data_IF_711074607055
#
_entry.id   IF_711074607055
#
_cell.length_a   1.000
_cell.length_b   1.000
_cell.length_c   1.000
_cell.angle_alpha   90.00
_cell.angle_beta   90.00
_cell.angle_gamma   90.00
#
_symmetry.space_group_name_H-M   'P 1'
#
loop_
_entity.id
_entity.type
_entity.pdbx_description
1 polymer ?
#
# COMPACT_ATOMS: atom_id res chain seq x y z
N UNK A 1 22.29 29.16 -15.16
CA UNK A 1 22.94 27.99 -15.14
C UNK A 1 22.39 26.76 -13.58
N UNK A 2 22.07 26.01 -14.60
CA UNK A 2 21.34 24.65 -13.36
C UNK A 2 22.19 24.20 -12.69
N UNK A 3 22.11 24.12 -10.99
CA UNK A 3 23.01 23.51 -10.52
C UNK A 3 22.43 22.13 -10.57
N UNK A 4 23.98 21.24 -11.12
CA UNK A 4 24.09 19.67 -11.56
C UNK A 4 23.74 19.31 -10.02
N UNK A 5 22.36 18.87 -9.57
CA UNK A 5 22.01 18.00 -8.55
C UNK A 5 23.00 16.52 -8.14
N UNK A 6 24.25 17.07 -7.28
CA UNK A 6 25.15 15.72 -7.57
C UNK A 6 24.63 14.53 -6.45
N UNK A 7 24.56 13.48 -6.90
CA UNK A 7 24.03 12.17 -6.23
C UNK A 7 24.63 12.22 -4.79
N UNK A 8 23.57 13.15 -3.96
CA UNK A 8 23.85 12.93 -2.50
C UNK A 8 23.13 11.31 -1.97
N UNK A 9 23.61 10.17 -0.68
CA UNK A 9 22.53 9.35 -0.50
C UNK A 9 21.19 10.53 0.05
N UNK A 10 20.18 9.48 -0.35
CA UNK A 10 18.75 10.39 -0.11
C UNK A 10 18.15 10.60 -1.44
N UNK A 11 16.79 10.97 -1.22
CA UNK A 11 16.35 10.91 -2.04
C UNK A 11 16.35 11.82 -3.11
N UNK A 12 16.16 11.59 -4.68
CA UNK A 12 16.74 12.53 -5.53
C UNK A 12 15.65 13.53 -5.37
N UNK A 13 16.03 14.52 -5.74
CA UNK A 13 15.07 16.24 -6.25
C UNK A 13 14.26 15.71 -7.48
N UNK A 14 12.95 15.92 -7.22
CA UNK A 14 11.55 15.76 -7.82
C UNK A 14 12.36 16.32 -9.94
N UNK A 15 13.10 17.17 -9.80
CA UNK A 15 13.85 16.83 -11.64
C UNK A 15 14.31 15.75 -12.00
N UNK A 16 15.29 15.21 -10.65
CA UNK A 16 16.39 14.00 -11.10
C UNK A 16 15.58 12.75 -11.25
N UNK A 17 14.63 13.00 -10.22
CA UNK A 17 13.26 11.61 -10.22
C UNK A 17 12.68 11.58 -11.62
N UNK A 18 11.97 12.76 -11.98
CA UNK A 18 11.54 12.40 -13.64
C UNK A 18 12.71 11.99 -14.65
N UNK A 19 13.73 12.59 -14.50
CA UNK A 19 14.86 12.16 -15.44
C UNK A 19 15.08 11.01 -15.47
N UNK A 20 15.35 10.23 -14.63
CA UNK A 20 15.85 8.74 -14.20
C UNK A 20 14.17 8.00 -14.49
N UNK A 21 13.31 8.43 -14.06
CA UNK A 21 11.92 7.60 -14.85
C UNK A 21 11.83 7.71 -16.43
N UNK A 22 12.29 8.99 -17.10
CA UNK A 22 12.41 9.50 -18.34
C UNK A 22 13.12 8.62 -19.08
N UNK A 23 14.49 8.13 -18.49
CA UNK A 23 15.73 7.56 -18.97
C UNK A 23 15.29 6.13 -18.96
N UNK A 24 14.51 5.43 -17.96
CA UNK A 24 13.89 3.73 -17.87
C UNK A 24 12.70 3.83 -18.57
N UNK A 25 12.02 4.23 -19.05
CA UNK A 25 11.00 4.52 -19.85
C UNK A 25 11.51 4.43 -21.51
N UNK A 26 12.68 5.16 -21.88
CA UNK A 26 13.10 5.03 -22.33
C UNK A 26 13.93 3.77 -23.03
N UNK A 27 14.33 3.37 -22.06
CA UNK A 27 15.07 1.90 -22.48
C UNK A 27 13.91 0.90 -22.17
N UNK A 28 12.74 0.86 -21.85
CA UNK A 28 11.73 -0.31 -21.98
C UNK A 28 11.27 -0.62 -23.47
N UNK A 29 11.12 0.99 -23.84
CA UNK A 29 10.54 1.48 -25.19
C UNK A 29 11.31 0.42 -26.21
N UNK A 30 13.05 0.69 -25.76
CA UNK A 30 13.78 -0.12 -26.90
C UNK A 30 14.05 -1.49 -26.97
N UNK A 31 13.27 -2.16 -25.29
CA UNK A 31 13.30 -3.48 -25.43
C UNK A 31 11.88 -3.80 -26.02
N UNK A 32 10.94 -3.33 -26.31
CA UNK A 32 9.71 -3.60 -26.24
C UNK A 32 10.18 -4.30 -27.51
N UNK A 33 10.75 -2.53 -28.83
CA UNK A 33 10.61 -2.75 -30.17
C UNK A 33 11.57 -3.75 -30.46
N UNK A 34 12.88 -4.02 -29.70
CA UNK A 34 14.00 -5.67 -29.55
C UNK A 34 13.13 -6.47 -29.39
N UNK A 35 12.02 -6.96 -28.50
CA UNK A 35 11.33 -7.80 -28.52
C UNK A 35 10.36 -8.16 -29.95
N UNK A 36 9.77 -7.57 -29.97
CA UNK A 36 8.40 -7.21 -30.99
C UNK A 36 9.20 -7.63 -32.13
N UNK A 37 10.48 -7.48 -32.53
CA UNK A 37 11.14 -7.72 -33.68
C UNK A 37 11.71 -9.07 -33.64
N UNK A 38 11.80 -9.97 -32.79
CA UNK A 38 12.11 -10.63 -32.59
C UNK A 38 11.18 -12.48 -32.60
N UNK A 39 11.96 -12.83 -33.68
CA UNK A 39 10.92 -14.09 -33.66
C UNK A 39 10.05 -15.03 -32.77
N UNK A 40 8.82 -15.16 -32.41
CA UNK A 40 8.03 -15.66 -31.53
C UNK A 40 8.69 -16.65 -30.75
N UNK A 41 9.30 -17.48 -31.27
CA UNK A 41 9.75 -18.54 -30.77
C UNK A 41 10.78 -18.54 -30.32
N UNK A 42 12.00 -17.76 -30.58
CA UNK A 42 13.11 -17.43 -30.30
C UNK A 42 13.20 -17.47 -28.32
N UNK A 43 14.44 -18.17 -27.92
CA UNK A 43 15.00 -17.70 -26.67
C UNK A 43 15.02 -16.42 -26.27
N UNK A 44 15.40 -15.74 -27.16
CA UNK A 44 15.60 -14.33 -27.37
C UNK A 44 14.31 -13.53 -26.98
N UNK A 45 13.29 -14.01 -27.49
CA UNK A 45 12.19 -13.31 -26.93
C UNK A 45 11.62 -13.14 -25.84
N UNK A 46 11.59 -14.49 -25.22
CA UNK A 46 11.50 -14.66 -23.77
C UNK A 46 12.99 -14.46 -22.71
N UNK A 47 14.06 -13.69 -22.43
CA UNK A 47 14.64 -13.13 -22.36
C UNK A 47 14.47 -11.70 -22.03
N UNK A 48 14.00 -10.74 -23.76
CA UNK A 48 13.57 -9.40 -23.94
C UNK A 48 12.27 -9.40 -23.02
N UNK A 49 11.29 -11.01 -22.65
CA UNK A 49 10.21 -10.08 -22.27
C UNK A 49 10.69 -10.53 -20.55
N UNK A 50 10.99 -10.98 -20.06
CA UNK A 50 12.31 -11.06 -18.70
C UNK A 50 12.51 -9.76 -18.37
N UNK A 51 13.75 -9.04 -19.08
CA UNK A 51 14.17 -7.66 -19.07
C UNK A 51 12.77 -6.76 -19.18
N UNK A 52 12.04 -6.80 -19.68
CA UNK A 52 10.94 -6.06 -20.06
C UNK A 52 9.99 -5.96 -18.99
N UNK A 53 10.18 -6.81 -18.12
CA UNK A 53 9.04 -6.93 -16.66
C UNK A 53 10.10 -6.50 -15.62
N UNK A 54 11.27 -6.70 -15.62
CA UNK A 54 12.28 -5.94 -14.88
C UNK A 54 12.31 -4.50 -14.92
N UNK A 55 12.51 -3.88 -15.99
CA UNK A 55 12.35 -2.66 -16.14
C UNK A 55 11.23 -2.16 -15.88
N UNK A 56 10.04 -2.92 -15.92
CA UNK A 56 8.99 -2.12 -15.68
C UNK A 56 8.51 -2.10 -14.34
N UNK A 57 9.12 -3.22 -13.26
CA UNK A 57 9.15 -3.21 -12.20
C UNK A 57 9.55 -1.79 -11.28
N UNK A 58 11.24 -1.62 -12.26
CA UNK A 58 12.28 -0.48 -11.69
C UNK A 58 11.23 0.99 -12.05
N UNK A 59 10.45 0.90 -12.95
CA UNK A 59 9.72 1.68 -13.59
C UNK A 59 8.13 2.06 -12.25
N UNK A 60 7.82 1.71 -11.92
CA UNK A 60 7.11 1.50 -11.24
C UNK A 60 7.46 1.86 -9.57
N UNK A 61 8.55 1.39 -9.37
CA UNK A 61 9.08 1.83 -8.13
C UNK A 61 9.66 3.82 -7.92
N UNK A 62 10.60 4.10 -9.37
CA UNK A 62 10.53 5.55 -9.38
C UNK A 62 9.27 5.97 -9.59
N UNK A 63 8.64 5.39 -9.93
CA UNK A 63 7.38 6.60 -10.21
C UNK A 63 6.56 6.66 -9.02
N UNK A 64 6.51 5.68 -7.81
CA UNK A 64 5.78 5.82 -6.21
C UNK A 64 7.01 6.91 -5.68
N UNK A 65 8.55 6.51 -6.32
CA UNK A 65 9.13 7.60 -5.46
C UNK A 65 8.92 9.28 -5.97
N UNK A 66 8.64 9.55 -7.29
CA UNK A 66 8.28 10.74 -7.66
C UNK A 66 7.08 11.22 -6.71
N UNK A 67 5.95 10.28 -6.74
CA UNK A 67 4.66 10.43 -6.63
C UNK A 67 4.48 10.72 -5.01
N UNK A 68 5.18 10.19 -3.91
CA UNK A 68 5.45 10.43 -2.58
C UNK A 68 6.08 12.06 -2.34
N UNK A 69 6.68 12.32 -3.33
CA UNK A 69 7.21 13.75 -3.35
C UNK A 69 6.38 14.74 -2.48
N UNK A 70 6.14 15.60 -1.87
CA UNK A 70 5.46 16.34 -1.10
C UNK A 70 4.84 17.82 -2.62
N UNK A 71 5.83 18.11 -3.14
CA UNK A 71 5.76 19.08 -4.53
C UNK A 71 4.90 18.43 -5.07
N UNK A 72 4.99 17.10 -6.14
CA UNK A 72 4.91 16.35 -6.84
C UNK A 72 2.94 15.69 -6.52
N UNK A 73 3.02 15.98 -5.06
CA UNK A 73 1.19 15.63 -4.22
C UNK A 73 0.50 17.11 -4.30
N UNK A 74 0.93 18.06 -3.95
CA UNK A 74 0.56 19.83 -4.29
C UNK A 74 0.13 19.61 -5.66
N UNK A 75 0.84 19.73 -6.60
CA UNK A 75 0.75 20.14 -7.63
C UNK A 75 -0.06 18.98 -8.49
N UNK A 76 -0.46 17.80 -8.21
CA UNK A 76 -1.24 16.67 -8.45
C UNK A 76 -2.72 17.02 -8.13
N UNK A 77 -2.79 17.38 -6.72
CA UNK A 77 -4.17 17.40 -6.19
C UNK A 77 -4.53 18.85 -6.44
N UNK A 78 -3.70 19.87 -7.17
CA UNK A 78 -4.61 20.77 -7.51
C UNK A 78 -4.63 20.54 -8.94
N UNK A 79 -4.18 20.18 -9.63
CA UNK A 79 -4.26 19.51 -11.18
C UNK A 79 -5.87 18.82 -11.44
N UNK A 80 -5.96 17.61 -10.23
CA UNK A 80 -7.37 17.25 -9.51
C UNK A 80 -8.54 17.32 -9.63
N UNK A 81 -8.10 18.87 -8.77
CA UNK A 81 -9.18 19.49 -8.98
C UNK A 81 -9.90 20.50 -9.40
N UNK A 82 -8.84 21.24 -10.63
CA UNK A 82 -8.97 21.66 -11.66
C UNK A 82 -9.79 20.74 -13.17
N UNK A 83 -9.66 19.39 -12.87
CA UNK A 83 -9.88 18.58 -13.74
C UNK A 83 -11.24 18.22 -13.38
N UNK A 84 -11.67 17.75 -12.04
CA UNK A 84 -12.86 17.59 -11.29
C UNK A 84 -13.90 18.90 -11.83
N UNK A 85 -13.40 20.25 -11.70
CA UNK A 85 -14.19 21.17 -12.08
C UNK A 85 -14.45 21.66 -13.59
N UNK A 86 -13.83 21.47 -14.32
CA UNK A 86 -13.77 21.30 -15.73
C UNK A 86 -14.52 19.82 -16.41
N UNK A 87 -14.29 19.18 -16.32
CA UNK A 87 -14.46 17.84 -16.56
C UNK A 87 -14.49 16.73 -15.55
N UNK A 88 -15.43 15.97 -14.79
CA UNK A 88 -15.22 15.28 -13.79
C UNK A 88 -15.53 13.60 -14.32
N UNK A 89 -15.83 14.05 -15.43
CA UNK A 89 -16.21 12.29 -16.25
C UNK A 89 -14.89 12.16 -17.00
N UNK A 90 -13.77 13.06 -17.26
CA UNK A 90 -12.36 12.82 -17.56
C UNK A 90 -11.58 11.58 -17.64
N UNK A 91 -11.15 10.65 -18.48
CA UNK A 91 -10.45 9.20 -17.93
C UNK A 91 -8.93 9.75 -16.84
N UNK A 92 -8.63 10.60 -17.01
CA UNK A 92 -7.49 11.21 -16.32
C UNK A 92 -7.72 11.52 -15.00
N UNK A 93 -8.67 12.20 -14.63
CA UNK A 93 -9.20 11.97 -13.55
C UNK A 93 -8.70 11.24 -12.44
N UNK A 94 -9.31 10.22 -12.98
CA UNK A 94 -8.73 8.14 -12.05
C UNK A 94 -7.49 8.05 -12.55
N UNK A 95 -6.82 8.30 -13.25
CA UNK A 95 -5.51 7.99 -13.01
C UNK A 95 -4.54 8.80 -12.20
N UNK A 96 -4.76 10.31 -12.14
CA UNK A 96 -4.12 11.00 -11.39
C UNK A 96 -4.53 10.74 -9.52
N UNK A 97 -6.10 10.20 -9.65
CA UNK A 97 -6.51 10.10 -8.15
C UNK A 97 -6.13 8.71 -7.47
N UNK A 98 -5.38 7.78 -8.50
CA UNK A 98 -5.33 6.86 -8.03
C UNK A 98 -3.33 6.95 -7.82
N UNK A 99 -2.85 8.28 -8.57
CA UNK A 99 -1.46 8.21 -8.64
C UNK A 99 -0.95 8.94 -7.47
N UNK A 100 -2.43 9.80 -6.61
CA UNK A 100 -2.20 10.71 -5.41
C UNK A 100 -1.98 9.31 -4.24
N UNK A 101 -3.14 8.13 -4.65
CA UNK A 101 -3.35 7.20 -3.59
C UNK A 101 -2.01 6.64 -3.15
N UNK A 102 -1.49 6.16 -4.39
CA UNK A 102 -0.41 5.15 -4.16
C UNK A 102 0.76 6.39 -4.05
N UNK A 103 1.34 7.77 -4.32
CA UNK A 103 2.08 8.56 -3.04
C UNK A 103 2.03 8.72 -1.76
N UNK A 104 0.57 8.70 -1.67
CA UNK A 104 0.18 9.10 -0.08
C UNK A 104 0.68 7.24 0.51
N UNK A 105 0.61 6.37 0.04
CA UNK A 105 0.32 4.82 0.57
C UNK A 105 1.97 4.91 0.69
N UNK A 106 2.81 5.13 -0.40
CA UNK A 106 4.46 5.33 -0.20
C UNK A 106 5.24 5.93 0.81
N UNK A 107 4.54 7.57 1.21
CA UNK A 107 4.88 8.27 1.84
C UNK A 107 4.97 7.89 3.53
N UNK A 108 3.41 7.26 3.58
CA UNK A 108 3.44 6.69 4.54
C UNK A 108 4.22 5.62 5.33
N UNK A 109 4.85 4.21 4.21
CA UNK A 109 5.21 3.67 4.49
C UNK A 109 6.92 3.73 4.58
N UNK A 110 7.03 4.74 3.93
CA UNK A 110 8.53 5.76 4.24
C UNK A 110 8.37 6.22 5.57
N UNK A 111 7.65 6.95 6.28
CA UNK A 111 7.36 7.16 7.52
C UNK A 111 7.55 6.29 8.40
N UNK A 112 6.49 4.78 8.46
CA UNK A 112 6.53 3.62 9.49
C UNK A 112 8.20 3.28 9.50
N UNK A 113 8.86 2.84 8.09
CA UNK A 113 10.25 2.51 8.24
C UNK A 113 11.09 3.50 8.66
N UNK A 114 10.65 4.91 8.67
CA UNK A 114 11.85 5.44 8.61
C UNK A 114 11.83 5.78 10.82
N UNK A 115 10.74 5.73 11.09
CA UNK A 115 10.59 5.73 12.89
C UNK A 115 10.59 4.36 13.29
N UNK A 116 11.41 3.05 12.92
CA UNK A 116 12.14 2.24 12.95
C UNK A 116 13.53 2.52 13.29
N UNK A 117 14.02 3.70 12.58
CA UNK A 117 15.37 3.61 12.13
C UNK A 117 16.06 4.22 13.68
N UNK A 118 17.43 3.43 14.29
CA UNK A 118 17.91 4.02 15.13
C UNK A 118 18.29 5.79 15.39
N UNK A 119 18.84 6.27 16.50
CA UNK A 119 18.94 7.73 16.03
C UNK A 119 21.06 7.41 15.34
N UNK A 120 21.06 8.24 14.91
CA UNK A 120 22.20 8.71 13.71
C UNK A 120 23.91 8.10 14.71
N UNK A 121 24.39 7.52 14.46
CA UNK A 121 25.49 7.22 15.08
C UNK A 121 26.47 8.05 15.11
N UNK A 122 27.24 7.97 16.07
CA UNK A 122 28.92 8.61 16.31
C UNK A 122 30.07 8.41 15.77
N UNK A 123 30.29 7.25 15.82
CA UNK A 123 31.20 5.99 15.40
C UNK A 123 31.16 6.07 13.68
N UNK A 124 32.17 6.17 12.40
CA UNK A 124 32.10 6.56 11.26
C UNK A 124 31.64 4.87 10.68
N UNK A 125 32.29 3.93 11.46
CA UNK A 125 32.28 2.33 10.69
C UNK A 125 30.65 2.32 11.17
N UNK A 126 29.59 2.42 12.37
CA UNK A 126 28.37 2.40 12.82
C UNK A 126 27.60 3.56 11.47
N UNK A 127 27.97 4.36 10.94
CA UNK A 127 27.24 5.48 10.10
C UNK A 127 27.10 4.70 8.74
N UNK A 128 27.94 3.24 8.59
CA UNK A 128 28.03 2.65 7.36
C UNK A 128 26.70 1.80 7.64
N UNK A 129 26.81 1.05 8.40
CA UNK A 129 25.83 0.18 8.83
C UNK A 129 24.27 0.72 8.77
N UNK A 130 24.72 2.00 9.81
CA UNK A 130 23.00 2.76 9.93
C UNK A 130 22.58 3.31 8.33
N UNK A 131 23.52 3.43 7.81
CA UNK A 131 22.98 4.10 5.82
C UNK A 131 22.69 2.41 5.59
N UNK A 132 23.33 1.12 5.66
CA UNK A 132 22.70 0.40 4.64
C UNK A 132 21.51 -0.27 5.48
N UNK A 133 21.08 -0.37 6.90
CA UNK A 133 19.57 -0.54 7.15
C UNK A 133 18.81 0.42 6.83
N UNK A 134 19.29 2.26 6.80
CA UNK A 134 18.52 2.91 5.74
C UNK A 134 18.20 2.54 4.77
N UNK A 135 18.85 2.40 4.32
CA UNK A 135 18.18 1.50 2.28
C UNK A 135 17.81 0.60 2.59
N UNK A 136 18.07 -0.53 3.33
CA UNK A 136 17.70 -1.61 3.56
C UNK A 136 15.77 -1.26 3.93
N UNK A 137 15.57 -0.96 4.48
CA UNK A 137 13.94 -0.57 5.11
C UNK A 137 13.42 0.25 4.25
N UNK A 138 14.47 1.46 3.15
CA UNK A 138 13.47 1.70 2.39
C UNK A 138 13.39 0.55 1.21
N UNK A 139 13.90 -0.21 0.58
CA UNK A 139 13.43 -1.13 -0.20
C UNK A 139 12.64 -1.99 0.49
N UNK A 140 12.53 -1.94 1.48
CA UNK A 140 11.24 -2.61 2.45
C UNK A 140 10.25 -1.98 1.97
N UNK A 141 9.85 -0.71 1.86
CA UNK A 141 9.17 0.61 1.95
C UNK A 141 8.52 -0.26 0.62
N UNK A 142 9.27 -0.15 -0.62
CA UNK A 142 8.94 -0.16 -1.87
C UNK A 142 8.44 -1.77 -1.90
N UNK A 143 9.21 -2.42 -1.94
CA UNK A 143 8.41 -3.79 -2.45
C UNK A 143 6.94 -4.12 -1.39
N UNK A 144 6.98 -3.42 -0.01
CA UNK A 144 5.53 -3.25 0.54
C UNK A 144 4.36 -2.54 -0.46
N UNK A 145 4.60 -1.97 -0.85
CA UNK A 145 3.48 -0.75 -1.50
C UNK A 145 3.40 -1.58 -2.89
N UNK A 146 4.26 -2.01 -3.20
CA UNK A 146 4.09 -3.27 -4.90
C UNK A 146 3.59 -3.96 -4.74
N UNK A 147 3.58 -5.02 -3.06
CA UNK A 147 2.63 -6.16 -3.11
C UNK A 147 1.34 -6.05 -2.78
N UNK A 148 1.19 -4.41 -2.11
CA UNK A 148 -0.22 -4.05 -1.82
C UNK A 148 -1.25 -3.49 -3.35
N UNK A 149 -0.19 -3.15 -4.20
CA UNK A 149 -0.82 -2.95 -5.53
C UNK A 149 -1.09 -4.07 -6.37
N UNK A 150 0.00 -5.05 -6.12
CA UNK A 150 -0.46 -6.37 -6.78
C UNK A 150 -1.04 -7.17 -6.30
N UNK A 151 -2.12 -7.28 -5.52
CA UNK A 151 -3.17 -7.82 -4.97
C UNK A 151 -3.49 -8.87 -5.36
N UNK A 152 -4.12 -8.74 -6.96
CA UNK A 152 -5.17 -9.18 -7.79
C UNK A 152 -3.83 -10.04 -9.03
N UNK A 153 -2.28 -10.20 -8.64
CA UNK A 153 -1.41 -11.07 -9.98
C UNK A 153 -0.65 -11.73 -8.73
N UNK A 154 -0.53 -13.04 -8.83
CA UNK A 154 -0.18 -13.77 -7.56
C UNK A 154 1.25 -13.98 -7.75
N UNK A 155 1.90 -13.88 -9.02
CA UNK A 155 3.09 -13.66 -9.83
C UNK A 155 4.02 -12.93 -9.25
N UNK A 156 3.12 -11.83 -9.47
CA UNK A 156 4.01 -10.39 -9.12
C UNK A 156 4.12 -10.08 -7.28
N UNK A 157 2.94 -10.17 -7.11
CA UNK A 157 2.39 -10.40 -5.49
C UNK A 157 3.62 -10.91 -4.90
N UNK A 158 4.06 -12.61 -5.28
CA UNK A 158 4.94 -13.49 -4.81
C UNK A 158 6.02 -12.74 -4.75
N UNK A 159 6.87 -12.05 -6.15
CA UNK A 159 7.97 -11.53 -6.34
C UNK A 159 8.16 -10.48 -5.37
N UNK A 160 7.31 -9.42 -5.24
CA UNK A 160 7.50 -8.19 -4.11
C UNK A 160 7.83 -8.78 -2.98
N UNK A 161 6.97 -10.20 -2.88
CA UNK A 161 7.08 -10.50 -1.53
C UNK A 161 8.49 -11.10 -1.27
N UNK A 162 9.33 -11.81 -2.22
CA UNK A 162 10.03 -11.94 -1.96
C UNK A 162 11.53 -11.20 -1.88
N UNK A 163 11.29 -9.77 -2.88
CA UNK A 163 11.98 -8.64 -2.34
C UNK A 163 12.05 -8.01 -0.85
N UNK A 164 10.82 -8.31 -0.48
CA UNK A 164 10.41 -7.54 0.77
C UNK A 164 11.42 -8.60 1.69
N UNK A 165 11.22 -9.55 1.37
CA UNK A 165 11.88 -10.75 2.24
C UNK A 165 13.67 -10.38 2.24
N UNK A 166 14.08 -10.61 1.18
CA UNK A 166 15.48 -9.86 0.87
C UNK A 166 15.83 -8.24 1.63
N UNK A 167 14.89 -7.68 1.46
CA UNK A 167 15.35 -6.60 1.94
C UNK A 167 14.99 -6.58 3.33
N UNK A 168 14.45 -7.14 3.97
CA UNK A 168 14.53 -7.80 5.45
C UNK A 168 15.15 -7.92 6.04
N UNK A 169 16.38 -8.88 5.59
CA UNK A 169 17.07 -10.14 5.65
C UNK A 169 18.07 -8.77 5.82
N UNK A 170 18.75 -8.25 4.74
CA UNK A 170 19.56 -6.82 4.54
C UNK A 170 19.37 -6.05 5.82
N UNK A 171 18.65 -5.63 6.35
CA UNK A 171 17.73 -4.60 7.51
C UNK A 171 18.33 -5.43 8.37
N UNK A 172 18.04 -6.56 9.17
CA UNK A 172 18.34 -7.11 10.15
C UNK A 172 19.61 -7.39 10.35
N UNK A 173 20.46 -7.62 9.09
CA UNK A 173 22.07 -8.05 9.59
C UNK A 173 22.37 -6.72 9.74
N UNK A 174 22.39 -5.83 8.88
CA UNK A 174 22.72 -4.32 9.10
C UNK A 174 22.40 -3.51 10.73
N UNK A 175 21.06 -4.08 10.84
CA UNK A 175 20.79 -3.40 12.02
C UNK A 175 21.46 -4.49 13.50
N UNK A 176 21.92 -5.81 13.25
CA UNK A 176 22.59 -6.70 14.31
C UNK A 176 24.47 -5.72 14.03
N UNK A 177 24.89 -5.75 13.22
CA UNK A 177 26.23 -4.92 12.31
C UNK A 177 26.12 -3.66 13.62
N UNK A 178 25.22 -2.69 13.75
CA UNK A 178 25.28 -1.31 13.94
C UNK A 178 25.20 -1.34 15.84
N UNK A 179 24.41 -2.39 16.23
CA UNK A 179 24.40 -2.74 17.30
C UNK A 179 25.92 -3.18 18.07
N UNK A 180 26.07 -4.29 17.37
CA UNK A 180 27.60 -5.15 17.61
C UNK A 180 28.40 -3.94 17.73
N UNK A 181 28.97 -2.66 16.40
CA UNK A 181 29.55 -1.76 16.83
C UNK A 181 29.27 -0.66 17.87
N UNK A 182 28.08 -0.42 18.10
CA UNK A 182 27.26 0.33 19.34
C UNK A 182 27.63 -0.21 20.70
N UNK A 183 27.89 -1.22 20.82
CA UNK A 183 27.71 -2.23 22.21
C UNK A 183 29.43 -2.45 22.58
N UNK A 184 29.98 -2.72 21.26
CA UNK A 184 31.26 -2.54 21.56
C UNK A 184 32.19 -1.15 22.02
N UNK A 185 31.77 -0.31 21.28
CA UNK A 185 32.44 1.30 21.48
C UNK A 185 33.64 0.99 19.62
N UNK A 186 33.38 -0.65 19.58
CA UNK A 186 34.65 -0.27 18.53
C UNK A 186 34.13 -0.45 16.81
N UNK A 187 35.01 0.07 15.90
CA UNK A 187 34.36 0.15 14.06
C UNK A 187 34.55 -1.29 14.08
N UNK A 188 35.58 -2.27 14.42
CA UNK A 188 35.65 -3.82 14.21
C UNK A 188 34.65 -4.43 15.21
N UNK A 189 33.54 -3.67 15.64
CA UNK A 189 32.78 -5.13 16.97
C UNK A 189 32.17 -5.97 16.29
N UNK A 190 31.69 -5.94 15.33
CA UNK A 190 30.81 -7.06 14.43
C UNK A 190 31.97 -8.27 14.10
N UNK A 191 32.95 -7.53 13.00
CA UNK A 191 34.06 -8.49 13.17
C UNK A 191 35.15 -9.37 14.16
N UNK A 192 34.98 -8.87 15.38
CA UNK A 192 35.29 -9.13 15.95
C UNK A 192 34.44 -10.50 16.73
N UNK A 193 33.23 -10.52 16.80
CA UNK A 193 32.54 -11.33 17.36
C UNK A 193 32.83 -12.96 16.31
N UNK A 194 32.68 -14.04 16.99
CA UNK A 194 32.30 -15.36 16.53
C UNK A 194 31.29 -15.15 15.39
N UNK A 195 31.45 -16.33 14.40
CA UNK A 195 30.36 -16.44 13.69
C UNK A 195 28.69 -16.92 14.40
N UNK A 196 28.88 -17.67 15.31
CA UNK A 196 27.70 -18.13 16.39
C UNK A 196 26.97 -16.78 17.11
N UNK A 197 28.22 -15.64 17.31
CA UNK A 197 27.54 -14.89 18.20
C UNK A 197 26.84 -13.81 17.25
N UNK A 198 27.76 -13.76 16.37
CA UNK A 198 27.20 -12.91 14.96
C UNK A 198 25.79 -13.18 14.48
N UNK A 199 25.61 -14.73 14.20
CA UNK A 199 24.26 -15.38 14.36
C UNK A 199 23.15 -15.31 15.56
N UNK A 200 23.32 -15.44 16.48
CA UNK A 200 22.26 -15.41 17.79
C UNK A 200 22.31 -13.77 17.82
N UNK A 201 22.95 -12.60 17.39
CA UNK A 201 22.71 -11.05 17.80
C UNK A 201 21.53 -10.59 16.48
N UNK A 202 22.12 -10.84 15.42
CA UNK A 202 21.16 -10.94 14.25
C UNK A 202 20.00 -11.93 14.11
N UNK A 203 19.98 -13.01 14.87
CA UNK A 203 18.73 -13.81 15.25
C UNK A 203 17.70 -13.22 16.21
N UNK A 204 17.93 -12.65 17.05
CA UNK A 204 17.58 -12.01 18.53
C UNK A 204 16.79 -10.52 18.11
N UNK A 205 17.56 -9.84 17.07
CA UNK A 205 17.14 -8.69 16.32
C UNK A 205 16.23 -8.86 15.62
N UNK A 206 16.10 -9.87 14.82
CA UNK A 206 14.86 -10.57 13.91
C UNK A 206 14.05 -10.98 14.98
N UNK A 207 13.42 -11.41 16.21
CA UNK A 207 12.42 -11.53 16.71
C UNK A 207 11.41 -10.63 16.85
N UNK A 208 11.90 -9.18 16.69
CA UNK A 208 10.97 -8.05 17.61
C UNK A 208 9.37 -8.26 16.58
N UNK A 209 9.60 -8.54 15.30
CA UNK A 209 8.70 -8.49 14.20
C UNK A 209 8.89 -7.15 13.41
N UNK A 210 9.81 -6.23 13.82
CA UNK A 210 10.19 -5.04 12.87
C UNK A 210 10.61 -5.42 11.46
N UNK A 211 11.01 -6.67 11.23
CA UNK A 211 11.57 -7.00 9.70
C UNK A 211 10.63 -7.91 9.09
N UNK A 212 9.67 -8.43 9.68
CA UNK A 212 8.36 -8.90 9.07
C UNK A 212 7.99 -9.07 7.59
N UNK A 213 8.04 -10.10 6.84
CA UNK A 213 7.35 -9.88 5.18
C UNK A 213 6.25 -10.55 5.63
N UNK A 214 4.76 -10.12 5.15
CA UNK A 214 3.73 -10.38 5.03
C UNK A 214 3.35 -11.56 4.42
N UNK A 215 2.66 -12.56 4.58
CA UNK A 215 2.38 -14.16 3.92
C UNK A 215 1.44 -13.84 2.92
N UNK A 216 0.17 -13.02 2.94
CA UNK A 216 -1.02 -12.81 2.54
C UNK A 216 -1.07 -11.34 1.35
N UNK A 217 -1.59 -11.71 0.57
CA UNK A 217 -1.86 -10.95 -0.14
C UNK A 217 -3.26 -9.31 0.47
N UNK A 218 -2.86 -8.63 0.26
CA UNK A 218 -4.18 -8.07 0.67
C UNK A 218 -5.25 -6.74 0.15
N UNK A 219 -6.60 -6.93 0.31
CA UNK A 219 -7.11 -5.68 -0.55
C UNK A 219 -6.71 -4.69 -0.74
N UNK A 220 -6.31 -3.38 -2.18
CA UNK A 220 -5.81 -2.42 -2.04
C UNK A 220 -7.08 -1.61 -1.27
N UNK A 221 -7.83 -1.34 -1.45
CA UNK A 221 -8.98 -0.67 -1.19
C UNK A 221 -8.68 -0.56 0.79
N UNK A 222 -8.40 -2.04 1.39
CA UNK A 222 -8.74 -2.02 2.38
C UNK A 222 -7.31 -1.65 3.42
N UNK A 223 -6.25 -1.49 2.40
CA UNK A 223 -5.22 -0.81 2.60
C UNK A 223 -5.38 0.85 2.87
N UNK A 224 -5.94 1.44 2.01
CA UNK A 224 -6.28 2.27 1.77
C UNK A 224 -7.00 3.19 3.00
N UNK A 225 -7.98 2.30 2.93
CA UNK A 225 -9.41 2.50 3.88
C UNK A 225 -8.30 2.84 5.01
N UNK A 226 -7.82 1.40 5.73
CA UNK A 226 -6.67 1.43 6.84
C UNK A 226 -5.62 2.77 7.19
N UNK A 227 -4.97 3.01 5.98
CA UNK A 227 -4.70 4.41 5.90
C UNK A 227 -5.56 5.48 6.29
N UNK A 228 -6.38 5.73 5.74
CA UNK A 228 -7.36 6.63 6.16
C UNK A 228 -7.55 7.03 7.06
N UNK A 229 -8.07 5.77 8.24
CA UNK A 229 -8.41 5.26 9.69
C UNK A 229 -6.89 5.91 10.36
N UNK A 230 -5.89 5.51 10.16
CA UNK A 230 -4.47 5.57 10.49
C UNK A 230 -4.40 7.69 11.01
N UNK A 231 -4.76 8.47 9.50
CA UNK A 231 -4.55 9.55 9.49
C UNK A 231 -5.69 10.21 10.33
N UNK A 232 -6.80 9.74 10.38
CA UNK A 232 -7.79 10.24 11.30
C UNK A 232 -7.69 10.18 12.88
N UNK A 233 -6.36 9.34 13.23
CA UNK A 233 -5.78 8.69 14.21
C UNK A 233 -6.38 7.44 15.21
N UNK A 234 -7.29 7.16 14.41
CA UNK A 234 -8.26 5.45 14.37
C UNK A 234 -7.13 4.76 14.58
N UNK A 235 -6.77 3.66 15.81
CA UNK A 235 -6.43 2.35 15.35
C UNK A 235 -6.74 1.10 14.47
N UNK A 236 -6.32 0.55 13.71
CA UNK A 236 -6.77 0.01 12.72
C UNK A 236 -6.91 -1.94 13.56
N UNK A 237 -8.08 -2.07 13.25
CA UNK A 237 -8.05 -3.38 13.79
C UNK A 237 -7.98 -4.53 12.51
N UNK A 238 -7.11 -5.39 12.49
CA UNK A 238 -6.67 -6.28 11.16
C UNK A 238 -6.97 -7.77 11.40
N UNK A 239 -7.61 -8.17 10.70
CA UNK A 239 -7.72 -9.94 10.60
C UNK A 239 -6.91 -10.54 11.22
N UNK A 240 -6.62 -11.79 11.26
CA UNK A 240 -5.24 -12.67 11.92
C UNK A 240 -4.58 -13.14 10.63
N UNK A 241 -5.18 -12.94 9.29
CA UNK A 241 -4.39 -13.44 8.28
C UNK A 241 -3.60 -11.87 7.93
N UNK A 242 -4.25 -10.83 7.89
CA UNK A 242 -3.15 -9.60 7.58
C UNK A 242 -2.10 -9.57 8.78
N UNK A 243 -2.57 -10.05 9.45
CA UNK A 243 -0.97 -10.20 10.85
C UNK A 243 0.21 -11.28 10.95
N UNK A 244 0.03 -12.33 9.47
CA UNK A 244 0.55 -13.62 9.67
C UNK A 244 2.05 -13.27 9.03
N UNK A 245 3.12 -13.28 8.97
CA UNK A 245 4.60 -13.02 8.80
C UNK A 245 5.07 -13.98 8.31
N UNK A 246 6.08 -13.49 7.96
CA UNK A 246 7.69 -14.80 7.91
C UNK A 246 8.63 -13.43 8.24
N UNK A 247 9.58 -14.34 9.34
CA UNK A 247 10.68 -13.57 9.97
C UNK A 247 11.64 -13.60 9.24
N UNK A 248 12.70 -13.06 8.77
CA UNK A 248 13.23 -13.05 8.11
C UNK A 248 14.33 -13.74 7.77
N UNK A 249 14.55 -14.65 9.19
CA UNK A 249 15.63 -15.69 9.31
C UNK A 249 14.87 -16.68 10.07
N UNK A 250 13.52 -16.70 9.86
CA UNK A 250 12.92 -18.05 10.85
C UNK A 250 12.84 -19.39 9.98
N UNK A 251 12.26 -20.14 10.95
CA UNK A 251 12.66 -22.10 9.99
C UNK A 251 12.14 -21.76 8.65
N UNK A 252 12.43 -22.16 7.68
CA UNK A 252 12.51 -22.28 6.37
C UNK A 252 10.75 -23.45 6.36
N UNK A 253 11.09 -24.00 7.32
CA UNK A 253 9.35 -24.90 7.42
C UNK A 253 8.23 -24.02 7.02
N UNK A 254 7.94 -23.15 7.83
CA UNK A 254 7.11 -22.34 7.88
C UNK A 254 7.17 -21.00 6.06
N UNK A 255 7.63 -22.04 5.21
CA UNK A 255 7.27 -21.80 3.98
C UNK A 255 5.75 -22.93 3.17
N UNK A 256 4.80 -22.48 4.35
CA UNK A 256 3.31 -23.25 4.10
C UNK A 256 3.12 -23.34 2.79
N UNK A 257 2.69 -24.17 2.27
CA UNK A 257 1.82 -23.97 0.94
C UNK A 257 1.38 -23.27 0.40
N UNK A 258 1.87 -23.38 -0.81
CA UNK A 258 1.64 -22.15 -2.09
C UNK A 258 -0.33 -22.28 -2.52
N UNK A 259 -0.91 -22.86 -2.32
CA UNK A 259 -2.50 -22.57 -2.21
C UNK A 259 -3.24 -22.53 -1.32
N UNK A 260 -2.90 -21.99 0.26
CA UNK A 260 -4.36 -22.50 1.22
C UNK A 260 -4.86 -21.07 1.29
N UNK A 261 -4.29 -19.77 0.80
CA UNK A 261 -4.88 -18.51 0.65
C UNK A 261 -6.19 -18.67 -0.16
N UNK A 262 -5.84 -19.30 -1.43
CA UNK A 262 -6.67 -19.65 -2.47
C UNK A 262 -8.03 -19.77 -2.63
N UNK A 263 -8.49 -20.52 -1.42
CA UNK A 263 -9.97 -20.88 -1.23
C UNK A 263 -10.81 -19.96 -0.32
N UNK A 264 -10.53 -18.93 0.35
CA UNK A 264 -10.99 -18.29 0.60
C UNK A 264 -11.83 -16.95 0.34
N UNK A 265 -12.10 -16.72 -0.68
CA UNK A 265 -12.19 -15.53 -1.19
C UNK A 265 -14.13 -15.68 -2.28
N UNK A 266 -14.52 -17.21 -2.41
CA UNK A 266 -15.33 -17.67 -3.05
C UNK A 266 -16.44 -18.35 -2.05
N UNK A 267 -16.72 -18.26 -0.50
CA UNK A 267 -17.41 -18.64 0.26
C UNK A 267 -18.03 -17.47 0.55
N UNK A 268 -18.82 -17.17 -0.23
CA UNK A 268 -20.18 -16.48 0.21
C UNK A 268 -20.97 -17.30 0.95
N UNK A 269 -21.50 -16.60 1.84
CA UNK A 269 -22.48 -17.76 2.43
C UNK A 269 -23.87 -16.98 1.77
N UNK A 270 -23.81 -18.13 0.85
CA UNK A 270 -25.62 -18.42 0.56
C UNK A 270 -26.83 -18.12 1.74
N UNK A 271 -26.85 -17.71 1.94
CA UNK A 271 -28.23 -17.84 2.99
C UNK A 271 -29.58 -18.55 2.19
N UNK A 272 -29.51 -19.65 2.88
CA UNK A 272 -30.46 -20.85 2.51
C UNK A 272 -31.65 -20.04 3.13
N UNK A 273 -32.00 -19.40 2.66
CA UNK A 273 -33.94 -19.18 2.69
C UNK A 273 -34.39 -20.82 2.53
N UNK A 274 -34.07 -21.88 3.39
CA UNK A 274 -35.28 -22.67 3.53
C UNK A 274 -36.36 -21.95 3.53
N UNK A 275 -37.77 -22.33 2.39
CA UNK A 275 -39.15 -22.15 2.86
C UNK A 275 -39.45 -23.65 3.81
N UNK A 276 -40.09 -23.01 4.72
CA UNK A 276 -41.05 -23.93 5.80
C UNK A 276 -41.98 -23.43 5.75
N UNK A 277 -42.92 -24.28 5.24
CA UNK A 277 -44.50 -24.17 5.01
C UNK A 277 -45.35 -24.27 6.52
N UNK A 278 -46.38 -22.71 6.21
CA UNK A 278 -47.05 -23.08 7.55
C UNK A 278 -48.16 -24.24 7.39
N UNK A 279 -47.87 -24.80 8.66
CA UNK A 279 -49.29 -26.15 9.11
C UNK A 279 -49.55 -25.89 9.94
N UNK A 280 -50.81 -25.21 10.06
CA UNK A 280 -51.67 -25.21 11.06
C UNK A 280 -51.62 -26.33 12.09
N UNK A 281 -51.25 -26.94 13.30
CA UNK A 281 -52.55 -27.46 14.24
C UNK A 281 -52.10 -27.06 15.65
N UNK A 282 -53.81 -26.56 16.22
CA UNK A 282 -53.81 -26.61 17.24
C UNK A 282 -54.00 -27.71 17.81
N UNK A 283 -53.71 -28.43 18.87
CA UNK A 283 -53.73 -29.02 20.05
C UNK A 283 -53.00 -28.88 21.61
N UNK A 284 -53.30 -29.41 22.82
CA UNK A 284 -53.82 -28.55 24.04
C UNK A 284 -52.41 -29.33 24.71
N UNK A 285 -52.63 -29.05 25.75
CA UNK A 285 -52.08 -29.52 27.22
C UNK A 285 -50.96 -29.83 27.65
N UNK A 286 -50.36 -28.72 28.47
CA UNK A 286 -50.06 -28.91 29.91
C UNK A 286 -48.44 -29.51 29.96
N UNK A 287 -48.03 -28.99 30.87
CA UNK A 287 -46.65 -29.73 31.48
C UNK A 287 -45.45 -28.92 31.88
N UNK A 288 -45.57 -28.29 33.34
CA UNK A 288 -44.70 -27.25 33.90
C UNK A 288 -42.85 -28.61 33.78
N UNK A 289 -41.98 -27.95 33.64
CA UNK A 289 -40.98 -27.98 34.73
C UNK A 289 -39.62 -28.06 33.46
N UNK A 290 -38.54 -27.25 33.99
CA UNK A 290 -36.97 -27.52 33.93
C UNK A 290 -36.03 -26.72 32.25
N UNK A 291 -35.26 -26.42 32.37
CA UNK A 291 -33.99 -26.30 32.16
C UNK A 291 -33.86 -26.16 30.65
N UNK A 292 -33.82 -24.31 30.37
CA UNK A 292 -32.80 -23.72 30.54
C UNK A 292 -31.68 -24.33 29.25
N UNK A 293 -32.30 -24.19 28.02
CA UNK A 293 -31.17 -23.89 26.76
C UNK A 293 -31.57 -22.56 25.82
N UNK A 294 -31.25 -21.70 26.42
CA UNK A 294 -30.78 -20.47 25.91
C UNK A 294 -29.36 -20.45 25.16
N UNK A 295 -30.04 -21.08 23.70
CA UNK A 295 -29.18 -20.22 22.42
C UNK A 295 -27.90 -19.16 23.18
N UNK A 296 -26.80 -20.24 23.40
CA UNK A 296 -25.48 -19.47 23.54
C UNK A 296 -25.46 -19.26 22.32
N UNK A 297 -26.15 -17.89 21.46
CA UNK A 297 -25.47 -17.41 20.47
C UNK A 297 -24.49 -16.91 20.57
N UNK A 298 -22.65 -17.26 20.52
CA UNK A 298 -21.58 -17.13 21.24
C UNK A 298 -21.51 -15.25 20.91
N UNK A 299 -21.48 -15.14 22.13
CA UNK A 299 -21.00 -13.55 22.58
C UNK A 299 -19.79 -13.22 21.45
N UNK A 300 -20.01 -12.50 20.79
CA UNK A 300 -19.14 -11.91 19.89
C UNK A 300 -17.71 -11.53 20.55
N UNK A 301 -16.54 -12.51 20.06
CA UNK A 301 -14.97 -11.71 20.64
C UNK A 301 -14.88 -10.74 20.81
N UNK A 302 -13.86 -8.95 21.54
CA UNK A 302 -14.12 -8.21 21.16
C UNK A 302 -13.69 -7.85 20.12
N UNK A 303 -12.81 -8.86 19.57
CA UNK A 303 -11.90 -8.39 17.80
C UNK A 303 -13.04 -8.49 17.21
N UNK A 304 -13.75 -9.30 17.41
CA UNK A 304 -14.40 -9.41 16.36
C UNK A 304 -15.98 -8.57 16.23
N UNK A 305 -16.36 -7.86 17.60
CA UNK A 305 -17.11 -6.66 17.46
C UNK A 305 -16.45 -5.31 16.68
N UNK A 306 -14.91 -5.47 17.10
CA UNK A 306 -14.10 -4.31 16.95
C UNK A 306 -14.25 -4.01 15.20
N UNK A 307 -13.88 -5.44 14.36
CA UNK A 307 -14.07 -5.38 12.97
C UNK A 307 -15.07 -5.16 12.54
N UNK A 308 -16.12 -5.49 13.20
CA UNK A 308 -17.34 -5.01 12.62
C UNK A 308 -18.07 -3.32 12.67
N UNK A 309 -17.28 -3.09 13.85
CA UNK A 309 -17.62 -1.35 14.35
C UNK A 309 -16.40 -0.82 12.75
N UNK A 310 -15.33 -1.54 12.56
CA UNK A 310 -14.45 -0.36 11.74
C UNK A 310 -15.11 -0.96 10.39
N UNK A 311 -15.42 -2.12 9.96
CA UNK A 311 -16.36 -2.19 8.65
C UNK A 311 -17.34 -1.20 8.23
N UNK A 312 -18.20 -0.80 9.11
CA UNK A 312 -19.42 0.07 9.31
C UNK A 312 -19.02 0.97 8.97
N UNK A 313 -17.93 1.94 9.93
CA UNK A 313 -17.19 3.22 9.64
C UNK A 313 -16.87 3.38 8.32
N UNK A 314 -15.93 2.25 7.63
CA UNK A 314 -15.65 2.27 6.49
C UNK A 314 -16.89 2.55 5.39
N UNK A 315 -17.81 1.84 5.79
CA UNK A 315 -18.79 1.88 4.61
C UNK A 315 -19.55 3.10 4.76
N UNK A 316 -19.93 3.50 6.37
CA UNK A 316 -20.39 4.66 5.82
C UNK A 316 -19.45 6.13 5.21
N UNK A 317 -18.46 6.00 5.54
CA UNK A 317 -17.76 6.97 5.17
C UNK A 317 -17.89 6.96 3.48
N UNK A 318 -17.43 5.71 2.46
CA UNK A 318 -17.55 5.17 1.33
C UNK A 318 -19.05 5.60 0.91
N UNK A 319 -20.28 5.74 1.51
CA UNK A 319 -21.04 6.43 1.30
C UNK A 319 -21.39 8.15 1.14
N UNK A 320 -21.09 8.47 2.68
CA UNK A 320 -20.55 10.01 2.10
C UNK A 320 -19.74 10.42 0.72
N UNK A 321 -18.49 9.59 0.95
CA UNK A 321 -17.82 9.79 -0.47
C UNK A 321 -18.40 9.99 -1.74
N UNK A 322 -18.99 9.24 -1.68
CA UNK A 322 -20.29 8.84 -3.02
C UNK A 322 -20.93 9.76 -3.20
N UNK A 323 -22.20 10.72 -2.06
CA UNK A 323 -23.02 11.70 -1.86
C UNK A 323 -21.90 12.68 -2.37
N UNK A 324 -20.29 13.08 -2.12
CA UNK A 324 -19.95 14.29 -2.40
C UNK A 324 -19.33 14.24 -3.72
N UNK A 325 -19.08 13.19 -4.09
CA UNK A 325 -18.64 13.13 -5.21
C UNK A 325 -19.94 13.59 -6.79
N UNK A 326 -21.04 12.83 -6.34
CA UNK A 326 -22.07 13.48 -7.33
C UNK A 326 -22.25 14.47 -7.01
N UNK A 327 -22.30 15.22 -5.78
CA UNK A 327 -22.38 16.61 -5.58
C UNK A 327 -21.48 17.83 -6.71
N UNK A 328 -20.00 16.83 -6.52
CA UNK A 328 -18.79 17.69 -7.19
C UNK A 328 -19.54 17.70 -8.63
N UNK A 329 -19.87 16.65 -9.61
CA UNK A 329 -20.36 15.98 -10.33
C UNK A 329 -21.69 16.98 -11.37
N UNK A 330 -22.43 16.93 -10.01
CA UNK A 330 -23.59 17.80 -10.65
C UNK A 330 -23.39 19.68 -10.27
N UNK A 331 -22.48 20.20 -9.34
CA UNK A 331 -21.96 21.41 -9.06
C UNK A 331 -21.22 21.79 -10.74
N UNK A 332 -20.20 20.85 -11.21
CA UNK A 332 -19.82 21.09 -12.61
C UNK A 332 -20.82 21.33 -13.28
N UNK A 333 -21.42 20.01 -13.57
CA UNK A 333 -22.94 20.47 -14.66
C UNK A 333 -23.74 21.64 -14.74
N UNK A 334 -23.80 22.02 -13.66
CA UNK A 334 -24.57 23.34 -13.70
C UNK A 334 -23.61 24.96 -14.05
N UNK A 335 -22.13 24.57 -13.57
CA UNK A 335 -21.21 25.63 -14.45
C UNK A 335 -21.38 25.69 -15.72
N UNK A 336 -20.85 24.19 -15.82
CA UNK A 336 -20.97 24.63 -17.90
C UNK A 336 -22.90 24.60 -18.59
N UNK A 337 -23.65 24.78 -17.55
CA UNK A 337 -24.91 25.31 -17.80
C UNK A 337 -25.03 26.66 -17.48
N UNK A 338 -24.40 27.28 -16.63
CA UNK A 338 -24.39 29.00 -16.52
C UNK A 338 -23.35 29.45 -17.14
N UNK A 339 -22.18 29.04 -17.62
CA UNK A 339 -21.04 29.06 -18.63
C UNK A 339 -21.64 29.64 -20.04
N UNK A 340 -22.47 28.59 -20.56
CA UNK A 340 -23.52 28.60 -21.64
C UNK A 340 -24.32 30.14 -21.49
N UNK A 341 -24.45 30.64 -20.08
CA UNK A 341 -25.57 32.19 -20.10
C UNK A 341 -24.99 33.10 -19.79
N UNK A 342 -23.32 33.07 -19.13
CA UNK A 342 -22.72 34.06 -18.16
C UNK A 342 -21.11 34.09 -19.13
N UNK A 343 -21.33 34.64 -20.28
CA UNK A 343 -19.55 35.20 -20.26
C UNK A 343 -18.94 36.22 -20.02
N UNK A 344 -19.86 36.82 -18.79
CA UNK A 344 -19.32 38.04 -18.09
C UNK A 344 -19.33 37.22 -16.28
N UNK A 345 -18.19 37.70 -15.74
CA UNK A 345 -18.08 37.29 -14.42
C UNK A 345 -17.60 36.26 -13.78
N UNK A 346 -15.90 35.89 -14.49
CA UNK A 346 -15.01 34.89 -13.57
C UNK A 346 -14.06 35.23 -13.40
N UNK A 347 -13.50 36.03 -12.54
CA UNK A 347 -12.35 36.92 -12.62
C UNK A 347 -11.74 37.11 -10.81
N UNK A 348 -12.68 36.50 -10.49
CA UNK A 348 -13.38 36.51 -8.50
C UNK A 348 -13.03 35.54 -7.55
N UNK A 349 -13.23 34.00 -8.01
CA UNK A 349 -12.89 32.99 -7.16
C UNK A 349 -11.66 31.90 -6.67
N UNK A 350 -10.93 32.29 -6.88
CA UNK A 350 -10.10 31.77 -6.13
C UNK A 350 -10.10 32.09 -4.55
N UNK A 351 -10.58 31.77 -3.67
CA UNK A 351 -9.88 31.77 -2.01
C UNK A 351 -9.07 31.16 -1.93
N UNK A 352 -8.49 32.13 -0.97
CA UNK A 352 -6.94 31.77 0.03
C UNK A 352 -7.88 30.46 0.95
N UNK A 353 -7.39 29.34 0.35
CA UNK A 353 -6.95 27.88 1.15
C UNK A 353 -6.08 28.08 1.62
N UNK A 354 -6.04 27.69 3.32
CA UNK A 354 -5.14 27.45 4.31
C UNK A 354 -4.43 26.31 3.66
N UNK A 355 -2.49 26.59 3.55
CA UNK A 355 -1.74 25.51 2.57
C UNK A 355 -1.72 24.40 3.38
N UNK A 356 -2.48 23.47 4.84
CA UNK A 356 -2.12 22.56 5.44
C UNK A 356 -2.80 21.54 5.41
N UNK A 357 -4.09 21.33 4.56
CA UNK A 357 -5.25 20.27 4.70
C UNK A 357 -5.34 19.41 2.94
N UNK A 358 -4.68 18.28 2.92
CA UNK A 358 -5.08 18.10 1.86
C UNK A 358 -6.25 18.04 0.77
N UNK A 359 -6.52 18.26 -0.08
CA UNK A 359 -7.47 18.43 -0.16
C UNK A 359 -9.20 17.47 -0.57
N UNK A 360 -8.28 16.84 -0.96
CA UNK A 360 -8.94 14.74 -1.14
C UNK A 360 -8.34 13.83 -0.24
N UNK A 361 -9.26 13.32 0.45
CA UNK A 361 -8.80 12.46 1.34
C UNK A 361 -8.92 10.56 0.83
N UNK A 362 -7.93 9.58 1.22
CA UNK A 362 -7.92 8.48 0.52
C UNK A 362 -9.44 7.69 0.42
N UNK A 363 -9.88 8.11 0.71
CA UNK A 363 -11.33 7.37 0.46
C UNK A 363 -12.25 7.93 -0.85
N UNK A 364 -12.09 9.20 -0.81
CA UNK A 364 -12.39 9.66 -1.98
C UNK A 364 -11.75 9.86 -3.17
N UNK A 365 -10.22 9.47 -3.24
CA UNK A 365 -9.33 9.49 -4.34
C UNK A 365 -9.67 7.76 -4.91
N UNK A 366 -9.83 6.61 -3.38
CA UNK A 366 -10.04 5.41 -3.58
C UNK A 366 -11.74 5.14 -4.23
N UNK A 367 -12.50 5.81 -4.02
CA UNK A 367 -13.73 5.99 -5.09
C UNK A 367 -13.86 6.78 -6.22
N UNK A 368 -13.33 7.96 -6.68
CA UNK A 368 -12.90 8.33 -7.92
C UNK A 368 -12.36 7.56 -8.76
N UNK A 369 -10.89 6.62 -8.07
CA UNK A 369 -10.01 5.40 -8.78
C UNK A 369 -10.83 4.11 -9.46
N UNK A 370 -11.97 4.04 -8.71
CA UNK A 370 -12.83 2.54 -8.55
C UNK A 370 -14.11 3.26 -9.78
N UNK A 371 -14.75 4.44 -9.76
CA UNK A 371 -15.89 4.49 -9.81
C UNK A 371 -16.61 4.90 -11.21
N UNK A 372 -15.74 3.58 -12.45
CA UNK A 372 -15.29 4.33 -14.06
C UNK A 372 -14.66 3.41 -14.19
N UNK A 373 -14.10 1.86 -13.69
CA UNK A 373 -14.13 0.67 -14.97
C UNK A 373 -15.60 0.07 -14.72
N UNK A 374 -16.80 0.32 -14.00
CA UNK A 374 -17.91 0.09 -13.94
C UNK A 374 -18.55 0.36 -15.02
N UNK A 375 -18.41 1.01 -15.87
CA UNK A 375 -19.34 2.26 -16.95
C UNK A 375 -18.76 0.89 -18.03
N UNK A 376 -18.42 -0.38 -18.36
CA UNK A 376 -18.90 -1.20 -19.42
C UNK A 376 -20.30 -1.88 -19.85
#
# INVERSE_FOLDING_TARGET
MSAMCRAKPGPRCPSCQTKALTAAESHLARILERRDNAPDTSPRRAELEGKAREVAREIASRRSDLYSTRQYQKESERALARMIDTNPDDPDVRALAATIAEGRLMSRYRREQAALMPPKPALSAARAAHQQLGDARFDMAHARIRMDMSATSPTEWQHWQQEHLHAAQRAALAAAELRAITDSGRADGWVSMTADQQRELRDTISCDGSFDTPVAPRKYRDVLAETQDIVDGIVPVREAVDDASIAPFGDDTIRTDDTAWREGDDARPTASDSDSDDVDSDDDSGGDAERGRASQRGRPTTRGASLRRQASRRAKRRTQVGAQWRQMRAGARRLEQSEQRSDQLADSVVGDYKDTESMFDLTLLSYIAEQIGNKR
#
